data_IF_363012407101
#
_entry.id   IF_363012407101
#
_cell.length_a   1.000
_cell.length_b   1.000
_cell.length_c   1.000
_cell.angle_alpha   90.00
_cell.angle_beta   90.00
_cell.angle_gamma   90.00
#
_symmetry.space_group_name_H-M   'P 1'
#
loop_
_entity.id
_entity.type
_entity.pdbx_description
1 polymer ?
#
# COMPACT_ATOMS: atom_id res chain seq x y z
N UNK A 1 -19.99 39.86 10.62
CA UNK A 1 -19.72 38.98 9.07
C UNK A 1 -19.21 38.00 9.16
N UNK A 2 -19.85 37.14 8.64
CA UNK A 2 -20.09 35.65 8.54
C UNK A 2 -19.23 35.03 7.48
N UNK A 3 -18.07 34.48 7.87
CA UNK A 3 -16.95 33.67 6.63
C UNK A 3 -17.75 32.35 6.55
N UNK A 4 -19.11 32.42 5.27
CA UNK A 4 -19.64 31.18 5.44
C UNK A 4 -18.99 30.55 4.04
N UNK A 5 -17.81 30.04 3.90
CA UNK A 5 -17.36 29.29 2.85
C UNK A 5 -18.36 28.61 2.68
N UNK A 6 -19.36 28.63 1.46
CA UNK A 6 -20.43 27.73 1.21
C UNK A 6 -20.14 27.01 -0.29
N UNK A 7 -19.11 26.99 -0.56
CA UNK A 7 -18.06 26.41 -1.68
C UNK A 7 -18.08 24.78 -1.04
N UNK A 8 -18.73 23.69 -1.19
CA UNK A 8 -18.26 22.28 -0.65
C UNK A 8 -17.19 21.95 -1.61
N UNK A 9 -15.73 21.37 -1.03
CA UNK A 9 -14.46 20.72 -1.15
C UNK A 9 -14.83 20.40 -2.74
N UNK A 10 -14.27 20.37 -3.55
CA UNK A 10 -14.46 19.74 -4.86
C UNK A 10 -14.46 18.59 -4.57
N UNK A 11 -15.95 17.63 -5.65
CA UNK A 11 -16.14 16.47 -4.92
C UNK A 11 -14.83 15.60 -5.37
N UNK A 12 -14.88 14.89 -3.99
CA UNK A 12 -13.68 13.72 -3.91
C UNK A 12 -13.85 12.42 -4.60
N UNK A 13 -14.56 13.12 -5.71
CA UNK A 13 -14.39 12.28 -7.02
C UNK A 13 -14.12 12.70 -8.02
N UNK A 14 -13.07 13.65 -8.14
CA UNK A 14 -12.01 13.63 -9.68
C UNK A 14 -11.51 12.47 -9.63
N UNK A 15 -11.69 12.17 -11.03
CA UNK A 15 -10.76 11.29 -11.69
C UNK A 15 -9.74 11.53 -12.17
N UNK A 16 -8.48 11.15 -11.81
CA UNK A 16 -7.34 11.07 -12.51
C UNK A 16 -6.88 10.31 -13.32
N UNK A 17 -6.89 11.16 -14.59
CA UNK A 17 -6.12 9.81 -15.55
C UNK A 17 -5.07 9.36 -15.67
N UNK A 18 -5.02 8.06 -15.98
CA UNK A 18 -3.46 7.61 -16.38
C UNK A 18 -2.75 8.34 -17.19
N UNK A 19 -1.80 8.89 -16.57
CA UNK A 19 -0.43 9.20 -17.87
C UNK A 19 0.03 8.48 -18.80
N UNK A 20 -0.10 8.70 -19.72
CA UNK A 20 0.76 8.00 -21.35
C UNK A 20 2.32 7.48 -20.37
N UNK A 21 2.40 6.44 -22.11
CA UNK A 21 3.95 6.45 -21.84
C UNK A 21 4.56 7.54 -21.94
N UNK A 22 6.22 7.42 -20.91
CA UNK A 22 7.02 8.68 -21.20
C UNK A 22 8.72 8.37 -21.28
N UNK A 23 9.39 8.49 -21.82
CA UNK A 23 10.90 8.08 -21.91
C UNK A 23 11.44 8.88 -20.55
N UNK A 24 10.93 10.07 -20.00
CA UNK A 24 11.25 10.29 -19.00
C UNK A 24 10.64 10.88 -18.35
N UNK A 25 9.63 9.82 -17.20
CA UNK A 25 8.58 9.68 -16.16
C UNK A 25 8.90 10.46 -14.94
N UNK A 26 7.88 10.91 -14.12
CA UNK A 26 8.41 11.97 -13.32
C UNK A 26 7.69 10.89 -12.17
N UNK A 27 7.40 11.55 -11.00
CA UNK A 27 7.18 11.43 -9.51
C UNK A 27 5.73 11.87 -9.81
N UNK A 28 5.11 12.35 -10.33
CA UNK A 28 3.85 13.43 -10.81
C UNK A 28 3.37 12.16 -11.69
N UNK A 29 3.38 11.28 -12.64
CA UNK A 29 3.03 10.47 -13.81
C UNK A 29 3.07 9.32 -12.65
N UNK A 30 3.94 9.05 -11.26
CA UNK A 30 3.84 7.68 -10.91
C UNK A 30 2.69 7.55 -9.40
N UNK A 31 2.52 9.09 -9.47
CA UNK A 31 1.29 9.45 -7.99
C UNK A 31 0.21 8.99 -9.01
N UNK A 32 -0.08 9.71 -10.55
CA UNK A 32 -1.43 9.43 -10.98
C UNK A 32 -1.42 7.96 -11.37
N UNK A 33 -0.73 7.36 -11.77
CA UNK A 33 -0.61 5.81 -11.84
C UNK A 33 -1.80 5.17 -10.39
N UNK A 34 -1.06 5.64 -9.35
CA UNK A 34 -1.37 5.04 -7.99
C UNK A 34 -3.38 5.95 -7.70
N UNK A 35 -3.08 6.96 -8.16
CA UNK A 35 -4.14 7.92 -7.72
C UNK A 35 -5.78 7.64 -8.53
N UNK A 36 -5.11 7.35 -10.09
CA UNK A 36 -6.01 6.39 -11.43
C UNK A 36 -6.31 5.26 -10.86
N UNK A 37 -5.87 4.18 -10.03
CA UNK A 37 -6.33 3.27 -9.90
C UNK A 37 -5.40 1.87 -10.76
N UNK A 38 -4.61 2.30 -11.93
CA UNK A 38 -3.77 2.05 -12.58
C UNK A 38 -3.09 0.42 -11.89
N UNK A 39 -2.41 0.93 -10.63
CA UNK A 39 -1.76 -0.20 -10.00
C UNK A 39 -2.47 -1.21 -9.17
N UNK A 40 -3.83 -1.14 -9.56
CA UNK A 40 -4.63 -2.07 -8.70
C UNK A 40 -4.16 -2.55 -7.34
N UNK A 41 -3.31 -2.01 -6.29
CA UNK A 41 -3.59 -2.23 -5.12
C UNK A 41 -4.42 -1.17 -4.51
N UNK A 42 -4.18 -0.10 -4.81
CA UNK A 42 -5.05 1.24 -3.89
C UNK A 42 -6.09 1.46 -4.98
N UNK A 43 -7.30 2.54 -3.62
CA UNK A 43 -8.69 2.47 -4.18
C UNK A 43 -8.35 3.65 -5.32
N UNK A 44 -9.27 4.11 -6.25
CA UNK A 44 -8.83 4.95 -7.19
C UNK A 44 -9.28 6.50 -6.79
N UNK A 45 -8.50 6.89 -6.03
CA UNK A 45 -9.47 8.68 -5.42
C UNK A 45 -7.95 9.11 -5.88
N UNK A 46 -8.23 10.16 -6.22
CA UNK A 46 -7.12 11.86 -6.25
C UNK A 46 -7.39 11.76 -4.30
N UNK A 47 -6.34 12.46 -3.75
CA UNK A 47 -6.52 13.12 -2.65
C UNK A 47 -5.38 14.28 -2.69
N UNK A 48 -5.95 15.59 -2.49
CA UNK A 48 -4.94 16.17 -2.62
C UNK A 48 -4.30 16.71 -1.52
N UNK A 49 -4.69 16.07 -0.25
CA UNK A 49 -4.17 16.57 1.24
C UNK A 49 -2.64 15.33 1.19
N UNK A 50 -2.64 14.64 0.31
CA UNK A 50 -1.34 13.67 0.13
C UNK A 50 -0.45 14.31 -0.71
N UNK A 51 0.66 14.41 0.56
CA UNK A 51 2.12 14.94 -0.16
C UNK A 51 2.42 14.59 -1.48
N UNK A 52 3.28 15.17 -2.27
CA UNK A 52 3.47 14.72 -3.69
C UNK A 52 4.59 13.52 -3.26
N UNK A 53 4.39 12.75 -4.18
CA UNK A 53 5.50 11.45 -3.97
C UNK A 53 7.25 11.93 -3.67
N UNK A 54 7.98 11.50 -2.95
CA UNK A 54 9.58 11.69 -2.69
C UNK A 54 10.06 13.36 -2.44
N UNK A 55 8.75 13.93 -1.78
CA UNK A 55 9.02 15.37 -1.27
C UNK A 55 10.43 15.20 0.45
N UNK A 56 10.38 14.04 0.81
CA UNK A 56 11.53 13.90 2.21
C UNK A 56 12.53 13.66 1.12
N UNK A 57 12.14 12.54 0.33
CA UNK A 57 13.89 12.40 -0.80
C UNK A 57 14.40 13.82 -1.44
N UNK A 58 13.32 14.46 -1.89
CA UNK A 58 13.60 15.91 -2.41
C UNK A 58 14.42 16.81 -1.58
N UNK A 59 13.61 16.40 -0.61
CA UNK A 59 14.08 17.90 1.05
C UNK A 59 15.88 17.47 1.45
N UNK A 60 16.29 15.94 1.19
CA UNK A 60 17.11 15.31 1.64
C UNK A 60 18.22 15.52 0.60
N UNK A 61 17.82 15.87 -0.68
CA UNK A 61 18.90 16.18 -1.61
C UNK A 61 18.72 15.19 -2.54
N UNK A 62 17.86 13.98 -2.63
CA UNK A 62 18.38 12.79 -3.10
C UNK A 62 17.19 11.91 -3.98
N UNK A 63 16.80 13.28 -4.39
CA UNK A 63 15.42 13.07 -5.47
C UNK A 63 15.56 12.07 -6.20
N UNK A 64 14.01 11.01 -6.81
CA UNK A 64 14.49 9.66 -7.21
C UNK A 64 14.91 10.11 -8.99
N UNK A 65 15.42 9.21 -9.53
CA UNK A 65 16.10 9.19 -11.02
C UNK A 65 14.82 8.77 -11.70
N UNK A 66 14.64 9.31 -13.25
CA UNK A 66 13.92 8.94 -13.86
C UNK A 66 13.82 6.96 -14.54
N UNK A 67 14.95 6.81 -14.26
CA UNK A 67 14.98 5.03 -14.08
C UNK A 67 14.43 4.27 -13.12
N UNK A 68 14.26 4.54 -11.51
CA UNK A 68 13.93 4.52 -10.64
C UNK A 68 12.18 4.86 -11.04
N UNK A 69 11.79 5.81 -11.25
CA UNK A 69 10.61 6.29 -11.22
C UNK A 69 10.03 5.22 -12.48
N UNK A 70 10.36 4.80 -13.67
CA UNK A 70 10.31 3.91 -14.40
C UNK A 70 10.12 2.80 -14.10
N UNK A 71 11.14 2.46 -13.40
CA UNK A 71 11.10 0.77 -12.39
C UNK A 71 9.98 0.84 -11.62
N UNK A 72 9.77 1.68 -10.93
CA UNK A 72 8.32 1.68 -9.70
C UNK A 72 6.84 1.57 -10.67
N UNK A 73 7.29 2.55 -11.75
CA UNK A 73 5.90 2.36 -12.42
C UNK A 73 5.23 0.72 -13.07
N UNK A 74 6.53 0.41 -13.21
CA UNK A 74 6.23 -0.95 -13.93
C UNK A 74 5.54 -1.79 -13.16
N UNK A 75 6.50 -1.67 -11.34
CA UNK A 75 6.67 -3.26 -10.43
C UNK A 75 5.14 -2.56 -9.80
N UNK A 76 4.60 -1.11 -9.84
CA UNK A 76 3.51 -0.94 -9.05
C UNK A 76 1.91 -1.62 -10.36
N UNK A 77 2.37 -1.44 -11.39
CA UNK A 77 1.39 -1.74 -12.89
C UNK A 77 1.42 -3.28 -12.78
N UNK A 78 2.32 -3.95 -11.97
CA UNK A 78 2.25 -5.24 -12.25
C UNK A 78 0.78 -6.12 -11.53
N UNK A 79 0.95 -7.20 -12.61
CA UNK A 79 -0.64 -7.36 -12.19
C UNK A 79 -0.44 -8.55 -10.96
N UNK A 80 -2.17 -8.42 -10.51
CA UNK A 80 -2.10 -9.21 -8.66
C UNK A 80 -1.22 -10.66 -8.57
N UNK A 81 -0.87 -11.21 -9.93
CA UNK A 81 -0.71 -12.96 -10.16
C UNK A 81 1.12 -12.67 -10.24
N UNK A 82 1.61 -11.29 -10.29
CA UNK A 82 3.24 -11.11 -10.52
C UNK A 82 3.21 -10.65 -9.28
N UNK A 83 2.57 -9.69 -8.90
CA UNK A 83 3.02 -9.38 -7.20
C UNK A 83 2.50 -10.62 -6.14
N UNK A 84 1.61 -11.80 -6.17
CA UNK A 84 1.71 -12.54 -5.42
C UNK A 84 2.70 -13.75 -5.77
N UNK A 85 3.31 -13.89 -6.96
CA UNK A 85 4.07 -14.61 -7.26
C UNK A 85 5.99 -13.62 -6.73
N UNK A 86 5.72 -12.41 -6.75
CA UNK A 86 7.45 -11.87 -6.03
C UNK A 86 7.24 -11.49 -4.22
N UNK A 87 5.51 -12.02 -3.98
CA UNK A 87 5.46 -12.09 -2.09
C UNK A 87 6.66 -13.22 -1.75
N UNK A 88 7.85 -12.91 -1.27
CA UNK A 88 8.15 -14.22 -0.34
C UNK A 88 7.12 -14.48 0.54
N UNK A 89 7.21 -15.68 0.81
CA UNK A 89 6.54 -16.76 1.68
C UNK A 89 6.88 -16.57 3.40
N UNK A 90 7.17 -15.47 3.84
CA UNK A 90 8.19 -14.41 4.95
C UNK A 90 6.87 -14.76 6.16
N UNK A 91 6.60 -15.86 6.15
CA UNK A 91 6.86 -16.65 7.96
C UNK A 91 7.34 -17.87 8.04
N UNK A 92 8.37 -18.04 8.17
CA UNK A 92 9.20 -19.45 8.36
C UNK A 92 8.21 -20.27 8.61
N UNK A 93 8.10 -21.51 8.16
CA UNK A 93 6.73 -22.25 8.18
C UNK A 93 7.32 -23.02 9.52
N UNK A 94 8.43 -23.28 9.79
CA UNK A 94 8.77 -23.48 11.62
C UNK A 94 7.79 -22.50 12.36
N UNK A 95 7.84 -21.46 12.38
CA UNK A 95 7.76 -20.04 13.39
C UNK A 95 5.62 -20.59 13.63
N UNK A 96 5.54 -20.57 12.10
CA UNK A 96 4.05 -21.17 12.25
C UNK A 96 3.49 -22.06 12.88
N UNK A 97 4.14 -23.20 12.78
CA UNK A 97 3.71 -24.70 13.46
C UNK A 97 4.34 -24.50 14.87
N UNK A 98 5.32 -23.65 15.26
CA UNK A 98 5.24 -23.72 16.72
C UNK A 98 4.90 -22.79 17.20
N UNK A 99 3.97 -21.78 16.49
CA UNK A 99 3.54 -20.67 17.43
C UNK A 99 2.06 -21.32 17.47
N UNK A 100 1.49 -22.29 16.54
CA UNK A 100 -0.18 -23.15 16.56
C UNK A 100 0.13 -24.26 17.75
N UNK A 101 1.32 -24.99 17.91
CA UNK A 101 1.36 -25.87 18.34
C UNK A 101 1.77 -25.13 19.94
N UNK A 102 2.21 -24.39 19.98
CA UNK A 102 1.99 -23.73 21.34
C UNK A 102 0.70 -23.48 21.81
N UNK A 103 -0.30 -22.49 21.18
CA UNK A 103 -1.60 -22.70 21.51
C UNK A 103 -2.56 -23.42 21.46
N UNK A 104 -2.04 -24.37 20.90
CA UNK A 104 -2.99 -25.71 20.98
C UNK A 104 -2.35 -26.89 22.49
N UNK A 105 -1.36 -26.66 22.91
CA UNK A 105 -0.87 -26.69 23.80
C UNK A 105 -1.40 -26.25 25.25
N UNK A 106 -1.67 -24.77 25.24
CA UNK A 106 -2.11 -23.67 26.35
C UNK A 106 -3.36 -24.40 26.77
N UNK A 107 -4.57 -24.44 25.05
CA UNK A 107 -5.99 -25.14 25.61
C UNK A 107 -6.26 -26.32 25.96
N UNK A 108 -5.29 -27.02 25.94
CA UNK A 108 -5.26 -28.57 26.33
C UNK A 108 -4.69 -28.79 27.61
N UNK A 109 -4.09 -27.70 28.20
CA UNK A 109 -3.34 -27.89 29.63
C UNK A 109 -4.50 -26.87 30.06
N UNK A 110 -5.55 -25.81 29.72
CA UNK A 110 -6.52 -25.49 30.43
C UNK A 110 -7.49 -26.31 30.35
N UNK A 111 -8.07 -27.31 29.72
CA UNK A 111 -8.94 -27.44 29.22
C UNK A 111 -8.83 -28.81 30.32
N UNK A 112 -7.44 -29.36 30.54
CA UNK A 112 -7.38 -30.80 31.14
C UNK A 112 -7.33 -30.36 32.73
N UNK A 113 -6.89 -28.58 33.49
CA UNK A 113 -7.08 -28.38 34.44
C UNK A 113 -8.57 -28.04 35.00
N UNK A 114 -9.51 -27.60 33.86
CA UNK A 114 -10.79 -27.46 34.32
C UNK A 114 -11.36 -28.87 34.77
N UNK A 115 -10.70 -29.73 34.01
CA UNK A 115 -11.53 -31.44 34.24
C UNK A 115 -11.33 -31.92 35.08
N UNK A 116 -9.82 -31.85 36.06
CA UNK A 116 -9.54 -32.25 37.28
C UNK A 116 -9.41 -31.59 38.57
N UNK A 117 -10.35 -30.28 37.67
CA UNK A 117 -10.83 -29.64 38.90
C UNK A 117 -12.28 -29.93 39.27
N UNK A 118 -12.78 -30.32 38.63
CA UNK A 118 -14.37 -30.25 38.93
C UNK A 118 -14.58 -32.11 39.75
#
# INVERSE_FOLDING_TARGET
>A
MLFRSETPPPPGNLRVSEPGASDQPTTAMLKADIDSGATGDKIAVYDPGLSSLGTDDEAAGSAPSHQRIALARETEAASAKVRRAARSPSLDAWIVLGFSGFIGAIGIVLSAAIWLGH
#
